data_IF_585365031754
#
_entry.id   IF_585365031754
#
_cell.length_a   1.000
_cell.length_b   1.000
_cell.length_c   1.000
_cell.angle_alpha   90.00
_cell.angle_beta   90.00
_cell.angle_gamma   90.00
#
_symmetry.space_group_name_H-M   'P 1'
#
loop_
_entity.id
_entity.type
_entity.pdbx_description
1 polymer ?
#
# COMPACT_ATOMS: atom_id res chain seq x y z
N UNK A 1 30.22 -22.68 -52.93
CA UNK A 1 29.48 -21.40 -51.88
C UNK A 1 27.66 -22.03 -51.93
N UNK A 2 27.38 -22.91 -52.65
CA UNK A 2 25.93 -23.60 -52.95
C UNK A 2 25.97 -24.22 -51.33
N UNK A 3 26.87 -24.60 -50.42
CA UNK A 3 25.88 -25.18 -49.11
C UNK A 3 25.52 -24.24 -48.01
N UNK A 4 26.29 -22.94 -48.15
CA UNK A 4 26.12 -22.06 -46.64
C UNK A 4 24.04 -21.32 -47.13
N UNK A 5 23.95 -21.16 -48.80
CA UNK A 5 22.72 -21.06 -49.01
C UNK A 5 21.37 -22.08 -48.78
N UNK A 6 21.61 -23.13 -48.36
CA UNK A 6 21.11 -24.70 -48.29
C UNK A 6 20.64 -24.07 -46.49
N UNK A 7 21.57 -23.95 -45.78
CA UNK A 7 21.19 -23.96 -44.44
C UNK A 7 20.48 -22.72 -43.95
N UNK A 8 20.84 -21.40 -44.94
CA UNK A 8 20.44 -20.42 -44.39
C UNK A 8 18.62 -20.20 -44.57
N UNK A 9 18.06 -21.28 -45.23
CA UNK A 9 16.88 -21.04 -45.88
C UNK A 9 15.56 -21.87 -45.21
N UNK A 10 16.59 -23.04 -44.64
CA UNK A 10 15.57 -24.13 -43.30
C UNK A 10 15.49 -23.56 -42.19
N UNK A 11 16.42 -22.47 -41.91
CA UNK A 11 16.53 -21.88 -40.79
C UNK A 11 15.44 -20.35 -41.08
N UNK A 12 15.32 -19.65 -41.68
CA UNK A 12 14.33 -18.87 -42.22
C UNK A 12 12.96 -19.44 -42.55
N UNK A 13 12.45 -20.63 -43.19
CA UNK A 13 11.66 -21.13 -43.15
C UNK A 13 11.23 -21.23 -41.52
N UNK A 14 11.87 -22.21 -40.62
CA UNK A 14 11.55 -22.12 -39.36
C UNK A 14 11.21 -21.04 -38.78
N UNK A 15 12.02 -19.85 -38.93
CA UNK A 15 11.78 -19.02 -38.04
C UNK A 15 10.62 -18.17 -38.37
N UNK A 16 10.02 -18.02 -39.68
CA UNK A 16 8.44 -17.84 -40.08
C UNK A 16 7.63 -18.55 -39.31
N UNK A 17 7.66 -20.13 -39.13
CA UNK A 17 7.00 -20.90 -38.85
C UNK A 17 6.48 -20.73 -37.83
N UNK A 18 7.72 -20.27 -36.64
CA UNK A 18 7.48 -19.93 -35.23
C UNK A 18 7.16 -18.57 -35.34
N UNK A 19 7.33 -17.64 -36.08
CA UNK A 19 6.34 -16.40 -36.42
C UNK A 19 4.91 -16.20 -36.47
N UNK A 20 4.70 -17.06 -37.30
CA UNK A 20 3.02 -17.61 -37.91
C UNK A 20 2.33 -18.20 -36.47
N UNK A 21 3.28 -18.49 -35.83
CA UNK A 21 2.64 -19.55 -34.58
C UNK A 21 2.00 -18.49 -33.43
N UNK A 22 3.31 -18.01 -33.19
CA UNK A 22 3.58 -16.64 -32.42
C UNK A 22 2.20 -15.30 -32.77
N UNK A 23 2.33 -15.23 -33.73
CA UNK A 23 1.13 -14.41 -34.09
C UNK A 23 0.03 -14.84 -33.94
N UNK A 24 -0.75 -16.39 -34.54
CA UNK A 24 -2.25 -16.97 -34.36
C UNK A 24 -2.02 -17.11 -32.16
N UNK A 25 -1.15 -17.41 -31.96
CA UNK A 25 -1.38 -17.22 -30.27
C UNK A 25 -1.82 -15.87 -30.16
N UNK A 26 -1.16 -15.02 -30.49
CA UNK A 26 -1.27 -13.35 -29.93
C UNK A 26 -2.92 -13.42 -30.55
N UNK A 27 -3.62 -13.44 -31.76
CA UNK A 27 -4.81 -13.30 -32.13
C UNK A 27 -5.80 -14.07 -31.20
N UNK A 28 -5.06 -15.64 -30.59
CA UNK A 28 -6.16 -15.97 -29.63
C UNK A 28 -6.60 -15.41 -28.76
N UNK A 29 -5.23 -14.88 -27.72
CA UNK A 29 -5.56 -14.32 -26.79
C UNK A 29 -6.03 -12.80 -27.01
N UNK A 30 -6.15 -11.86 -27.99
CA UNK A 30 -6.82 -11.02 -27.77
C UNK A 30 -8.28 -11.44 -28.21
N UNK A 31 -8.64 -12.36 -28.87
CA UNK A 31 -10.06 -12.67 -29.22
C UNK A 31 -10.58 -13.28 -27.91
N UNK A 32 -9.84 -13.44 -26.88
CA UNK A 32 -10.60 -14.40 -25.88
C UNK A 32 -10.57 -13.41 -25.05
N UNK A 33 -9.95 -12.42 -24.87
CA UNK A 33 -10.06 -10.87 -24.15
C UNK A 33 -11.14 -10.58 -24.22
N UNK A 34 -11.56 -10.42 -25.23
CA UNK A 34 -12.87 -9.82 -25.58
C UNK A 34 -13.83 -10.66 -25.66
N UNK A 35 -13.87 -11.69 -25.09
CA UNK A 35 -14.65 -12.78 -25.12
C UNK A 35 -15.19 -13.17 -23.74
N UNK A 36 -13.98 -12.73 -23.02
CA UNK A 36 -14.46 -12.59 -21.26
C UNK A 36 -15.17 -11.76 -20.50
N UNK A 37 -16.46 -12.58 -19.71
CA UNK A 37 -16.89 -11.50 -19.50
C UNK A 37 -16.65 -10.65 -18.15
N UNK A 38 -17.09 -9.09 -17.98
CA UNK A 38 -16.52 -7.98 -17.21
C UNK A 38 -17.26 -8.50 -15.48
N UNK A 39 -17.82 -9.08 -15.56
CA UNK A 39 -18.48 -9.54 -14.04
C UNK A 39 -17.59 -10.19 -13.18
N UNK A 40 -17.03 -10.01 -12.04
CA UNK A 40 -16.29 -10.43 -11.15
C UNK A 40 -16.59 -12.06 -10.68
N UNK A 41 -15.65 -12.77 -10.41
CA UNK A 41 -15.34 -13.83 -9.68
C UNK A 41 -16.02 -14.89 -10.79
N UNK A 42 -15.84 -14.86 -11.95
CA UNK A 42 -16.39 -15.36 -13.13
C UNK A 42 -15.00 -16.30 -13.45
N UNK A 43 -14.40 -15.75 -13.67
CA UNK A 43 -13.05 -15.95 -13.68
C UNK A 43 -11.75 -16.08 -12.67
N UNK A 44 -10.80 -17.11 -12.70
CA UNK A 44 -10.17 -16.66 -10.80
C UNK A 44 -8.90 -15.63 -11.31
N UNK A 45 -8.62 -14.92 -10.43
CA UNK A 45 -7.43 -13.99 -10.32
C UNK A 45 -6.28 -14.61 -11.30
N UNK A 46 -5.98 -15.48 -10.47
CA UNK A 46 -4.65 -16.08 -11.03
C UNK A 46 -4.77 -16.31 -12.39
N UNK A 47 -5.83 -17.01 -13.07
CA UNK A 47 -5.43 -17.04 -14.11
C UNK A 47 -5.85 -15.72 -15.54
N UNK A 48 -6.20 -14.81 -14.78
CA UNK A 48 -6.32 -13.96 -15.56
C UNK A 48 -4.91 -13.14 -15.58
N UNK A 49 -4.24 -13.42 -13.90
CA UNK A 49 -2.73 -12.83 -14.33
C UNK A 49 -1.82 -13.59 -15.36
N UNK A 50 -1.97 -14.84 -15.49
CA UNK A 50 -1.32 -16.03 -16.24
C UNK A 50 -1.72 -15.69 -17.89
N UNK A 51 -3.09 -15.36 -18.25
CA UNK A 51 -3.56 -14.74 -19.42
C UNK A 51 -2.77 -13.29 -19.77
N UNK A 52 -2.68 -12.56 -18.73
CA UNK A 52 -1.79 -11.26 -18.84
C UNK A 52 -0.49 -11.75 -19.01
N UNK A 53 0.62 -12.27 -18.19
CA UNK A 53 2.02 -12.55 -18.72
C UNK A 53 1.67 -13.34 -20.17
N UNK A 54 1.33 -13.84 -20.68
CA UNK A 54 1.00 -14.53 -21.88
C UNK A 54 0.75 -13.57 -22.79
N UNK A 55 -0.32 -12.28 -22.68
CA UNK A 55 -0.25 -11.82 -23.72
C UNK A 55 0.94 -10.70 -23.58
N UNK A 56 1.51 -10.19 -22.70
CA UNK A 56 2.75 -9.62 -22.63
C UNK A 56 3.97 -10.24 -23.39
N UNK A 57 4.12 -11.82 -23.13
CA UNK A 57 5.01 -12.43 -23.47
C UNK A 57 4.62 -12.89 -25.31
N UNK A 58 3.40 -12.63 -25.91
CA UNK A 58 3.52 -12.42 -27.30
C UNK A 58 3.02 -10.87 -27.83
N UNK A 59 3.32 -9.98 -26.67
CA UNK A 59 3.44 -8.82 -27.42
C UNK A 59 1.91 -8.28 -27.91
N UNK A 60 1.00 -8.57 -27.26
CA UNK A 60 -0.46 -8.28 -27.44
C UNK A 60 -0.34 -7.19 -27.53
N UNK A 61 -1.83 -6.80 -28.32
CA UNK A 61 -2.45 -5.06 -28.01
C UNK A 61 -2.21 -4.49 -26.99
N UNK A 62 -2.31 -3.00 -27.19
CA UNK A 62 -2.41 -2.51 -25.40
C UNK A 62 -4.20 -2.79 -25.26
N UNK A 63 -4.91 -2.79 -25.53
CA UNK A 63 -6.31 -3.34 -25.40
C UNK A 63 -6.41 -4.35 -24.91
N UNK A 64 -5.77 -5.35 -25.28
CA UNK A 64 -6.24 -6.51 -25.18
C UNK A 64 -5.54 -6.65 -22.79
N UNK A 65 -4.17 -6.01 -23.20
CA UNK A 65 -3.19 -6.27 -21.71
C UNK A 65 -4.29 -5.24 -20.53
N UNK A 66 -4.59 -3.93 -21.19
CA UNK A 66 -5.31 -3.23 -20.33
C UNK A 66 -6.52 -3.59 -20.10
N UNK A 67 -7.52 -4.36 -20.67
CA UNK A 67 -8.73 -5.21 -20.52
C UNK A 67 -8.30 -6.41 -19.62
N UNK A 68 -7.58 -6.92 -19.37
CA UNK A 68 -6.95 -7.83 -18.40
C UNK A 68 -6.57 -7.01 -17.49
N UNK A 69 -5.99 -6.09 -17.37
CA UNK A 69 -5.35 -5.72 -16.05
C UNK A 69 -6.76 -4.64 -15.49
N UNK A 70 -7.63 -4.35 -16.02
CA UNK A 70 -9.21 -3.94 -15.59
C UNK A 70 -9.78 -4.81 -15.02
N UNK A 71 -9.75 -5.65 -15.38
CA UNK A 71 -10.77 -7.20 -14.69
C UNK A 71 -10.00 -7.60 -13.73
N UNK A 72 -8.28 -7.90 -13.77
CA UNK A 72 -7.33 -7.90 -12.42
C UNK A 72 -8.13 -6.72 -11.43
N UNK A 73 -8.05 -5.54 -11.87
CA UNK A 73 -8.35 -4.93 -10.86
C UNK A 73 -9.43 -4.81 -10.20
N UNK A 74 -10.45 -5.51 -10.75
CA UNK A 74 -11.94 -5.27 -10.07
C UNK A 74 -11.96 -6.32 -9.27
N UNK A 75 -11.11 -7.46 -8.75
CA UNK A 75 -11.10 -8.66 -7.98
C UNK A 75 -9.64 -9.23 -7.48
N UNK A 76 -8.51 -7.79 -7.22
CA UNK A 76 -7.10 -7.82 -6.45
C UNK A 76 -6.97 -8.65 -5.35
N UNK A 77 -8.53 -8.31 -4.78
CA UNK A 77 -8.62 -8.89 -3.15
C UNK A 77 -8.22 -10.43 -3.17
N UNK A 78 -8.11 -10.80 -4.44
CA UNK A 78 -8.23 -12.80 -4.63
C UNK A 78 -6.95 -13.01 -4.29
N UNK A 79 -5.89 -11.77 -5.40
CA UNK A 79 -4.62 -12.13 -5.72
C UNK A 79 -3.52 -12.65 -4.42
N UNK A 80 -2.38 -13.54 -4.97
CA UNK A 80 -1.18 -13.72 -4.35
C UNK A 80 -0.33 -13.09 -5.00
N UNK A 81 0.71 -12.94 -3.99
CA UNK A 81 1.98 -12.15 -4.34
C UNK A 81 2.93 -12.68 -5.32
N UNK A 82 2.17 -14.02 -6.08
CA UNK A 82 2.95 -14.54 -6.58
C UNK A 82 2.53 -14.48 -7.92
N UNK A 83 1.51 -13.85 -8.30
CA UNK A 83 0.70 -13.40 -9.14
C UNK A 83 1.03 -12.14 -9.39
N UNK A 84 1.68 -11.46 -8.23
CA UNK A 84 2.47 -9.34 -8.65
C UNK A 84 3.32 -9.81 -9.05
N UNK A 85 4.36 -10.98 -8.93
CA UNK A 85 5.80 -11.15 -9.64
C UNK A 85 5.86 -11.46 -11.20
N UNK A 86 4.78 -10.39 -11.74
CA UNK A 86 5.46 -10.45 -13.18
C UNK A 86 6.73 -10.01 -13.82
N UNK A 87 7.67 -10.54 -14.69
CA UNK A 87 8.44 -10.65 -15.33
C UNK A 87 8.50 -9.50 -15.86
N UNK A 88 9.45 -8.84 -16.11
CA UNK A 88 9.90 -8.15 -16.84
C UNK A 88 10.46 -8.21 -18.29
N UNK A 89 10.12 -7.53 -19.20
CA UNK A 89 10.02 -7.80 -20.68
C UNK A 89 10.93 -7.11 -21.51
N UNK A 90 12.39 -6.85 -21.32
CA UNK A 90 13.43 -5.77 -21.53
C UNK A 90 14.77 -6.57 -21.80
N UNK A 91 15.32 -5.95 -22.86
CA UNK A 91 17.18 -6.23 -23.06
C UNK A 91 17.54 -5.49 -21.84
N UNK A 92 17.20 -4.23 -21.88
CA UNK A 92 18.26 -3.61 -20.91
C UNK A 92 17.51 -4.54 -19.60
N UNK A 93 18.99 -4.00 -18.74
CA UNK A 93 18.63 -4.81 -17.10
C UNK A 93 18.09 -3.70 -16.17
N UNK A 94 16.88 -3.81 -16.80
CA UNK A 94 16.12 -2.94 -15.77
C UNK A 94 15.19 -3.76 -14.30
N UNK A 95 14.61 -3.29 -13.76
CA UNK A 95 13.82 -4.10 -12.72
C UNK A 95 13.28 -5.33 -13.28
N UNK A 96 13.82 -6.47 -12.14
CA UNK A 96 13.49 -7.79 -12.35
C UNK A 96 11.66 -8.31 -12.19
N UNK A 97 10.73 -6.90 -12.04
CA UNK A 97 9.45 -7.56 -11.96
C UNK A 97 8.81 -5.94 -13.16
N UNK A 98 7.89 -5.99 -13.21
CA UNK A 98 7.00 -4.79 -14.18
C UNK A 98 6.69 -4.26 -13.51
N UNK A 99 6.85 -3.58 -12.57
CA UNK A 99 6.50 -2.60 -11.54
C UNK A 99 5.11 -1.52 -12.02
N UNK A 100 5.50 -1.57 -13.35
CA UNK A 100 4.33 -0.19 -13.70
C UNK A 100 3.43 -1.29 -14.11
N UNK A 101 3.40 -2.44 -14.64
CA UNK A 101 2.08 -3.12 -14.87
C UNK A 101 1.42 -3.09 -13.46
N UNK A 102 2.21 -3.89 -12.25
CA UNK A 102 1.68 -3.58 -11.22
C UNK A 102 1.06 -2.29 -10.58
N UNK A 103 1.39 -1.03 -10.70
CA UNK A 103 0.70 0.18 -10.35
C UNK A 103 -0.03 0.32 -11.43
N UNK A 104 -0.39 0.38 -12.47
CA UNK A 104 -1.92 0.12 -13.65
C UNK A 104 -2.96 -0.69 -13.02
N UNK A 105 -2.28 -1.94 -12.55
CA UNK A 105 -3.82 -3.23 -11.69
C UNK A 105 -4.09 -2.32 -10.96
N UNK A 106 -3.06 -1.62 -9.59
CA UNK A 106 -3.60 -1.10 -8.24
C UNK A 106 -3.87 -0.19 -9.09
N UNK A 107 -4.18 0.87 -9.76
CA UNK A 107 -4.80 1.82 -10.13
C UNK A 107 -6.27 1.97 -10.32
N UNK A 108 -6.60 0.85 -11.18
CA UNK A 108 -7.95 -0.10 -11.84
C UNK A 108 -8.45 -0.62 -10.12
N UNK A 109 -7.92 -1.45 -9.23
CA UNK A 109 -8.36 -1.69 -8.08
C UNK A 109 -9.11 -0.25 -7.14
N UNK A 110 -8.20 0.52 -7.05
CA UNK A 110 -8.55 1.99 -6.53
C UNK A 110 -9.42 2.75 -7.14
N UNK A 111 -9.39 3.06 -8.19
CA UNK A 111 -10.07 4.38 -8.73
C UNK A 111 -11.50 3.47 -9.11
N UNK A 112 -11.94 1.91 -9.03
CA UNK A 112 -13.03 1.25 -9.25
C UNK A 112 -13.24 0.50 -8.41
N UNK A 113 -12.84 0.57 -6.69
CA UNK A 113 -13.10 -0.15 -5.64
C UNK A 113 -14.67 0.33 -5.13
N UNK A 114 -15.76 -0.24 -5.12
CA UNK A 114 -17.15 0.30 -5.16
C UNK A 114 -17.59 -0.55 -3.53
N UNK A 115 -16.34 -1.04 -2.70
CA UNK A 115 -16.61 -2.45 -1.57
C UNK A 115 -17.84 -1.19 -0.47
N UNK A 116 -18.57 -1.64 0.40
CA UNK A 116 -19.37 -1.53 1.16
C UNK A 116 -18.27 -1.20 2.20
N UNK A 117 -17.07 -1.94 2.85
CA UNK A 117 -16.53 -1.87 3.54
C UNK A 117 -14.72 -1.81 3.60
N UNK A 118 -14.08 -1.46 4.17
CA UNK A 118 -12.64 -1.28 4.21
C UNK A 118 -12.13 -2.76 3.54
N UNK A 119 -12.52 -3.78 4.23
CA UNK A 119 -12.03 -5.14 4.01
C UNK A 119 -10.79 -5.27 2.96
N UNK A 120 -11.59 -5.13 1.95
CA UNK A 120 -10.77 -5.33 0.18
C UNK A 120 -9.68 -4.58 -0.07
N UNK A 121 -9.64 -3.24 0.51
CA UNK A 121 -8.51 -2.33 0.81
C UNK A 121 -7.16 -2.61 1.90
N UNK A 122 -7.94 -3.21 2.71
CA UNK A 122 -7.12 -3.45 3.48
C UNK A 122 -6.12 -4.79 2.83
N UNK A 123 -7.29 -5.69 2.63
CA UNK A 123 -6.59 -7.08 1.52
C UNK A 123 -5.53 -7.00 0.69
N UNK A 124 -5.98 -5.27 -0.16
CA UNK A 124 -5.11 -5.39 -1.22
C UNK A 124 -3.97 -4.90 -0.62
N UNK A 125 -4.07 -3.84 0.13
CA UNK A 125 -2.62 -2.83 0.85
C UNK A 125 -1.88 -4.38 1.68
N UNK A 126 -2.03 -5.25 2.56
CA UNK A 126 -1.66 -6.14 2.81
C UNK A 126 -0.56 -7.33 1.76
N UNK A 127 -1.58 -7.64 0.76
CA UNK A 127 -0.96 -7.56 -0.83
C UNK A 127 0.77 -7.33 -1.16
N UNK A 128 0.16 -5.68 -0.83
CA UNK A 128 1.16 -4.93 -1.68
C UNK A 128 2.79 -4.73 -0.54
N UNK A 129 2.64 -4.49 0.59
CA UNK A 129 3.55 -4.92 1.68
C UNK A 129 4.48 -6.44 1.23
N UNK A 130 3.66 -7.19 1.03
CA UNK A 130 4.17 -8.81 0.90
C UNK A 130 5.02 -8.29 -0.64
N UNK A 131 4.44 -7.84 -1.65
CA UNK A 131 4.85 -7.61 -3.04
C UNK A 131 6.47 -6.56 -2.69
N UNK A 132 6.04 -5.12 -2.07
CA UNK A 132 7.34 -4.51 -1.64
C UNK A 132 8.25 -5.31 -1.12
N UNK A 133 8.09 -6.40 0.36
CA UNK A 133 9.01 -7.06 0.48
C UNK A 133 9.73 -8.16 -0.58
N UNK A 134 9.05 -8.60 -1.53
CA UNK A 134 9.69 -9.69 -2.74
C UNK A 134 10.38 -8.95 -3.63
N UNK A 135 10.05 -7.33 -4.05
CA UNK A 135 11.11 -6.47 -4.89
C UNK A 135 11.98 -5.77 -3.98
N UNK A 136 11.98 -5.55 -3.39
CA UNK A 136 12.97 -5.08 -2.28
C UNK A 136 14.36 -5.57 -2.33
N UNK A 137 14.14 -7.35 -2.62
CA UNK A 137 15.39 -8.24 -3.09
C UNK A 137 16.24 -7.45 -4.11
N UNK A 138 15.17 -6.93 -4.78
CA UNK A 138 16.23 -6.62 -6.75
C UNK A 138 17.44 -4.94 -5.96
N UNK A 139 18.28 -5.29 -6.95
CA UNK A 139 19.25 -4.55 -6.51
C UNK A 139 19.01 -3.34 -7.54
N UNK A 140 18.24 -4.02 -8.61
CA UNK A 140 17.73 -2.95 -9.51
C UNK A 140 16.86 -1.91 -9.56
N UNK A 141 16.08 -2.28 -8.37
CA UNK A 141 14.49 -1.58 -7.94
C UNK A 141 15.06 0.12 -7.88
N UNK A 142 14.23 0.96 -8.29
CA UNK A 142 14.42 2.26 -7.99
C UNK A 142 13.89 2.75 -7.18
N UNK A 143 14.31 3.43 -6.26
CA UNK A 143 13.86 4.09 -4.76
C UNK A 143 12.45 4.93 -5.20
N UNK A 144 11.83 6.03 -6.31
CA UNK A 144 11.50 6.31 -6.50
C UNK A 144 9.96 4.96 -6.81
N UNK A 145 10.44 3.78 -7.19
CA UNK A 145 9.48 3.10 -7.52
C UNK A 145 8.29 2.01 -6.50
N UNK A 146 10.11 1.96 -5.42
CA UNK A 146 9.63 1.84 -4.28
C UNK A 146 8.61 2.29 -3.71
N UNK A 147 8.62 3.93 -3.41
CA UNK A 147 8.40 4.74 -3.02
C UNK A 147 6.85 4.96 -3.35
N UNK A 148 6.46 5.11 -4.64
CA UNK A 148 5.52 5.31 -5.59
C UNK A 148 4.27 4.02 -5.42
N UNK A 149 4.73 2.93 -4.87
CA UNK A 149 3.95 1.53 -4.45
C UNK A 149 3.70 1.83 -3.18
N UNK A 150 4.81 1.91 -2.17
CA UNK A 150 4.26 2.01 -1.29
C UNK A 150 3.81 3.10 -0.75
N UNK A 151 3.82 4.16 -1.13
CA UNK A 151 2.82 5.71 -1.05
C UNK A 151 0.71 4.93 -1.33
N UNK A 152 0.71 4.22 -2.31
CA UNK A 152 -0.66 3.66 -2.55
C UNK A 152 -0.87 2.74 -1.84
N UNK A 153 0.06 1.59 -1.36
CA UNK A 153 -0.47 0.94 -0.41
C UNK A 153 -0.94 1.28 0.81
N UNK A 154 0.06 3.06 1.95
CA UNK A 154 -0.42 3.67 3.05
C UNK A 154 -1.98 4.23 2.60
N UNK A 155 -1.92 5.12 1.31
CA UNK A 155 -2.80 5.56 1.19
C UNK A 155 -4.35 4.90 1.21
N UNK A 156 -4.37 3.12 0.95
CA UNK A 156 -5.77 2.44 0.56
C UNK A 156 -5.62 2.42 1.94
N UNK A 157 -4.83 2.64 3.09
CA UNK A 157 -5.16 1.96 4.36
C UNK A 157 -5.43 3.26 5.15
N UNK A 158 -5.70 4.31 4.71
CA UNK A 158 -5.40 5.99 5.61
C UNK A 158 -7.06 5.75 6.48
N UNK A 159 -7.26 5.58 7.79
CA UNK A 159 -8.34 5.46 8.71
C UNK A 159 -8.51 3.84 8.72
N UNK A 160 -7.71 3.10 8.79
CA UNK A 160 -7.78 1.57 8.71
C UNK A 160 -6.63 1.51 9.91
N UNK A 161 -7.54 0.70 10.78
CA UNK A 161 -6.36 -0.33 12.19
C UNK A 161 -5.12 -1.11 11.70
N UNK A 162 -5.06 -0.95 10.29
CA UNK A 162 -3.70 -1.98 9.64
C UNK A 162 -2.43 -1.17 10.35
N UNK A 163 -1.69 -2.42 10.48
CA UNK A 163 -0.27 -1.90 11.09
C UNK A 163 1.00 -1.77 9.34
N UNK A 164 1.76 -0.64 10.15
CA UNK A 164 2.92 -0.82 8.95
C UNK A 164 4.27 -1.29 9.24
N UNK A 165 4.21 -2.77 9.65
CA UNK A 165 4.82 -3.85 9.95
C UNK A 165 5.59 -3.92 8.58
N UNK A 166 4.66 -4.50 7.68
CA UNK A 166 4.68 -5.33 6.33
C UNK A 166 5.63 -3.78 5.49
N UNK A 167 5.23 -2.89 5.79
CA UNK A 167 5.65 -1.69 5.20
C UNK A 167 7.27 -1.48 5.82
N UNK A 168 7.60 -1.22 7.03
CA UNK A 168 8.99 -1.41 7.66
C UNK A 168 9.59 -2.76 6.85
N UNK A 169 9.04 -3.69 7.04
CA UNK A 169 9.97 -5.11 6.43
C UNK A 169 10.38 -4.67 5.14
N UNK A 170 9.67 -4.16 4.67
CA UNK A 170 9.73 -4.16 3.13
C UNK A 170 11.33 -2.94 2.74
N UNK A 171 11.26 -2.02 3.50
CA UNK A 171 11.80 -1.22 4.01
C UNK A 171 13.59 -1.61 4.45
N UNK A 172 13.23 -2.60 5.60
CA UNK A 172 14.45 -2.77 5.79
C UNK A 172 15.47 -4.09 5.22
N UNK A 173 14.53 -4.74 4.21
CA UNK A 173 14.90 -5.26 3.40
C UNK A 173 15.69 -4.75 2.16
N UNK A 174 14.58 -3.47 1.67
CA UNK A 174 15.31 -2.56 0.91
C UNK A 174 16.82 -2.02 1.03
N UNK A 175 16.79 -1.40 2.48
CA UNK A 175 17.92 -1.05 3.11
C UNK A 175 19.18 -2.21 3.50
N UNK A 176 18.83 -3.39 3.50
CA UNK A 176 19.79 -4.11 3.44
C UNK A 176 20.61 -4.33 2.18
N UNK A 177 19.78 -4.56 0.70
CA UNK A 177 20.22 -4.54 -0.04
C UNK A 177 20.48 -3.37 -1.30
N UNK A 178 20.18 -2.28 -0.87
CA UNK A 178 20.81 -1.15 -1.38
C UNK A 178 21.60 -0.67 -0.39
N UNK A 179 22.74 -0.64 0.32
CA UNK A 179 23.50 -0.12 1.10
C UNK A 179 24.72 0.94 0.56
N UNK A 180 24.39 0.97 -0.44
CA UNK A 180 24.69 2.15 -1.48
C UNK A 180 24.29 3.56 -1.61
N UNK A 181 22.82 3.59 -1.09
CA UNK A 181 22.08 4.63 -0.90
C UNK A 181 22.50 5.76 0.19
N UNK A 182 22.55 6.82 -0.20
CA UNK A 182 22.83 8.40 0.41
C UNK A 182 21.31 8.34 1.71
N UNK A 183 22.62 9.57 2.77
CA UNK A 183 21.42 9.59 4.42
C UNK A 183 19.89 10.01 3.31
N UNK A 184 19.95 10.72 2.60
CA UNK A 184 18.81 11.90 1.92
C UNK A 184 17.53 10.66 1.22
N UNK A 185 18.16 9.57 0.21
CA UNK A 185 17.61 9.27 -0.17
C UNK A 185 16.81 7.44 0.87
N UNK A 186 17.57 7.37 2.21
CA UNK A 186 17.23 6.67 2.83
C UNK A 186 16.29 7.39 3.64
N UNK A 187 16.58 8.55 4.06
CA UNK A 187 15.09 9.65 4.91
C UNK A 187 13.65 9.87 3.92
N UNK A 188 14.74 9.81 2.75
CA UNK A 188 13.11 9.57 1.53
C UNK A 188 12.37 8.50 1.11
N UNK A 189 13.34 7.38 1.37
CA UNK A 189 12.63 6.29 1.35
C UNK A 189 11.30 5.79 2.89
N UNK A 190 11.99 6.69 3.71
CA UNK A 190 11.32 5.74 5.31
C UNK A 190 10.44 6.77 5.23
N UNK A 191 10.25 7.93 4.38
CA UNK A 191 8.72 8.82 4.47
C UNK A 191 7.30 8.04 4.23
N UNK A 192 7.67 7.10 4.14
CA UNK A 192 6.29 6.51 3.72
C UNK A 192 6.06 5.51 4.85
N UNK A 193 6.80 5.17 6.17
CA UNK A 193 6.73 4.64 7.01
C UNK A 193 5.87 5.25 8.09
N UNK A 194 4.97 4.99 8.65
CA UNK A 194 3.98 5.56 9.70
C UNK A 194 4.43 4.52 11.03
N UNK A 195 5.71 5.50 11.97
CA UNK A 195 5.79 4.91 13.11
C UNK A 195 4.43 4.60 14.48
N UNK A 196 3.69 5.55 14.20
CA UNK A 196 2.43 5.46 15.32
C UNK A 196 1.85 3.74 15.27
N UNK A 197 1.43 3.69 13.78
CA UNK A 197 0.83 2.28 13.33
C UNK A 197 1.89 0.93 13.44
N UNK A 198 3.48 0.91 13.63
CA UNK A 198 4.19 -0.03 14.25
C UNK A 198 3.58 -0.85 15.29
N UNK A 199 3.81 -2.19 15.64
CA UNK A 199 3.60 -2.80 16.60
C UNK A 199 5.24 -2.39 17.13
N UNK A 200 4.59 -3.18 18.57
CA UNK A 200 6.08 -3.10 19.79
C UNK A 200 7.21 -3.40 19.19
N UNK A 201 7.22 -4.96 18.69
CA UNK A 201 8.09 -5.81 18.18
C UNK A 201 8.72 -5.20 16.75
N UNK A 202 8.10 -4.70 15.90
CA UNK A 202 8.53 -3.97 14.58
C UNK A 202 9.28 -2.16 15.53
N UNK A 203 8.58 -2.10 16.71
CA UNK A 203 9.61 -0.77 16.91
C UNK A 203 10.81 -0.94 17.69
N UNK A 204 10.80 -1.81 18.16
CA UNK A 204 12.05 -2.76 18.90
C UNK A 204 13.20 -2.55 17.99
N UNK A 205 12.73 -3.71 16.82
CA UNK A 205 13.57 -4.16 15.62
C UNK A 205 14.16 -2.51 14.89
N UNK A 206 12.95 -1.58 14.69
CA UNK A 206 13.58 -0.54 13.65
C UNK A 206 14.31 0.49 15.68
N UNK A 207 14.45 0.43 16.41
CA UNK A 207 14.95 1.26 17.35
C UNK A 207 16.60 0.53 17.46
N UNK A 208 16.73 -1.10 16.95
CA UNK A 208 18.06 -1.14 16.91
C UNK A 208 19.00 -1.24 15.32
N UNK A 209 17.85 -0.49 14.45
CA UNK A 209 18.49 -0.79 12.98
C UNK A 209 19.22 0.30 12.63
N UNK A 210 20.58 -0.04 13.10
CA UNK A 210 21.91 0.90 12.20
C UNK A 210 21.30 1.73 10.85
N UNK A 211 20.73 0.73 9.73
CA UNK A 211 20.52 0.95 8.66
C UNK A 211 19.35 2.30 8.02
N UNK A 212 18.82 2.46 9.33
CA UNK A 212 17.73 3.61 9.01
C UNK A 212 18.58 5.07 9.77
N UNK A 213 17.66 5.90 8.84
CA UNK A 213 18.28 7.65 9.27
C UNK A 213 17.60 7.54 10.68
N UNK A 214 18.33 8.72 12.04
CA UNK A 214 18.37 9.03 13.26
C UNK A 214 17.20 9.11 13.39
N UNK A 215 16.81 10.26 12.30
CA UNK A 215 15.51 10.84 12.96
C UNK A 215 14.58 9.93 12.68
N UNK A 216 14.35 8.61 12.23
CA UNK A 216 13.50 7.68 12.11
C UNK A 216 13.47 6.69 13.22
N UNK A 217 14.61 6.59 13.99
CA UNK A 217 15.13 5.69 15.15
C UNK A 217 14.05 5.89 16.23
N UNK A 218 14.90 7.59 16.11
CA UNK A 218 14.10 8.70 17.15
C UNK A 218 12.66 8.94 17.38
N UNK A 219 11.73 8.52 16.31
CA UNK A 219 10.01 8.92 15.72
C UNK A 219 10.06 7.50 16.47
N UNK A 220 10.58 6.34 16.23
CA UNK A 220 10.22 4.52 17.10
C UNK A 220 10.48 4.74 18.29
N UNK A 221 11.52 5.03 18.80
CA UNK A 221 11.84 5.14 20.42
C UNK A 221 10.55 6.23 20.52
N UNK A 222 10.58 6.94 20.32
CA UNK A 222 9.30 7.88 21.35
C UNK A 222 8.24 7.73 20.86
N UNK A 223 7.60 6.76 20.03
CA UNK A 223 6.25 5.78 19.98
C UNK A 223 6.26 4.65 20.68
N UNK A 224 7.13 3.77 20.84
CA UNK A 224 7.67 2.63 22.01
C UNK A 224 7.51 3.47 23.44
N UNK A 225 7.89 4.39 23.59
CA UNK A 225 7.67 5.13 24.68
C UNK A 225 6.47 5.42 25.48
N UNK A 226 5.63 5.99 24.43
CA UNK A 226 3.83 6.52 24.67
C UNK A 226 3.40 5.37 24.44
N UNK A 227 3.98 3.96 23.76
CA UNK A 227 3.21 2.89 23.63
C UNK A 227 3.24 2.04 25.14
N UNK A 228 4.58 2.12 26.01
CA UNK A 228 4.52 1.37 27.25
C UNK A 228 3.66 2.16 28.05
N UNK A 229 3.46 3.86 27.78
CA UNK A 229 3.16 4.73 28.89
C UNK A 229 1.49 4.36 29.12
N UNK A 230 1.25 3.73 27.47
CA UNK A 230 -0.37 3.51 27.48
C UNK A 230 -0.93 2.47 28.26
N UNK A 231 0.38 0.96 28.01
CA UNK A 231 -0.37 -0.06 28.54
C UNK A 231 0.25 -0.47 29.99
N UNK A 232 0.68 0.33 30.39
CA UNK A 232 1.65 0.04 31.94
C UNK A 232 -0.16 0.31 33.35
N UNK A 233 -0.43 1.36 32.57
CA UNK A 233 -1.95 1.62 33.48
C UNK A 233 -3.28 0.21 33.92
N UNK A 234 -2.95 -0.51 32.29
CA UNK A 234 -3.94 -1.49 32.32
C UNK A 234 -3.25 -2.40 33.09
N UNK A 235 -2.34 -2.47 32.47
CA UNK A 235 -1.82 -3.80 33.46
C UNK A 235 -1.69 -3.56 34.84
N UNK A 236 -1.61 -2.72 35.25
CA UNK A 236 -1.16 -2.20 37.17
C UNK A 236 -2.76 -2.29 37.79
N UNK A 237 -3.79 -2.63 36.82
CA UNK A 237 -4.80 -1.98 37.25
C UNK A 237 -5.34 -3.99 37.10
N UNK A 238 -5.29 -4.43 36.00
CA UNK A 238 -5.46 -6.04 36.06
C UNK A 238 -4.83 -6.66 37.67
N UNK A 239 -3.73 -6.42 37.69
CA UNK A 239 -2.76 -7.21 38.80
C UNK A 239 -3.36 -6.69 40.23
N UNK A 240 -4.82 -5.82 40.17
CA UNK A 240 -4.77 -4.84 41.57
C UNK A 240 -6.32 -6.02 42.22
N UNK A 241 -6.71 -6.55 40.61
CA UNK A 241 -8.03 -7.54 41.02
C UNK A 241 -7.91 -8.82 41.54
N UNK A 242 -6.80 -9.40 42.34
CA UNK A 242 -6.65 -10.38 42.53
C UNK A 242 -5.20 -10.05 43.83
N UNK A 243 -5.98 -11.15 45.15
CA UNK A 243 -5.09 -11.05 46.34
C UNK A 243 -5.93 -9.48 47.41
N UNK A 244 -7.42 -10.37 47.70
CA UNK A 244 -7.50 -10.35 49.22
C UNK A 244 -6.77 -11.77 50.12
N UNK A 245 -5.55 -11.72 50.26
CA UNK A 245 -4.95 -12.54 51.32
C UNK A 245 -3.84 -11.95 52.39
N UNK A 246 -4.05 -12.14 53.44
CA UNK A 246 -2.75 -11.73 54.67
C UNK A 246 -1.84 -12.61 54.60
N UNK A 247 -0.77 -11.58 55.03
CA UNK A 247 0.55 -11.82 54.82
C UNK A 247 1.70 -11.22 55.30
N UNK A 248 2.19 -10.89 55.98
CA UNK A 248 3.33 -9.58 56.67
C UNK A 248 4.65 -10.20 56.28
N UNK A 249 5.36 -9.39 54.91
CA UNK A 249 6.85 -9.09 55.46
C UNK A 249 7.53 -7.64 55.34
N UNK A 250 8.21 -7.08 55.83
CA UNK A 250 8.88 -5.94 56.04
C UNK A 250 10.05 -6.03 54.55
N UNK A 251 10.00 -5.36 53.71
CA UNK A 251 11.56 -4.92 53.00
C UNK A 251 11.43 -3.48 52.64
N UNK A 252 12.98 -2.71 53.24
CA UNK A 252 13.67 -1.51 53.43
C UNK A 252 12.73 -0.18 52.94
N UNK A 253 13.16 0.69 53.57
CA UNK A 253 13.31 2.30 53.30
C UNK A 253 13.54 3.04 52.47
N UNK A 254 14.17 2.69 51.31
CA UNK A 254 14.62 3.08 49.90
C UNK A 254 13.27 3.44 49.05
N UNK A 255 12.58 2.47 48.41
CA UNK A 255 11.29 2.62 47.54
C UNK A 255 10.45 3.94 47.84
N UNK A 256 10.14 3.96 49.14
CA UNK A 256 9.05 4.97 49.03
C UNK A 256 9.57 6.24 48.89
N UNK A 257 10.56 6.53 49.32
CA UNK A 257 11.09 8.21 48.14
C UNK A 257 11.05 8.38 47.28
N UNK A 258 11.61 6.93 46.26
CA UNK A 258 11.39 6.75 44.81
C UNK A 258 10.20 6.98 44.28
N UNK A 259 8.61 6.49 44.90
CA UNK A 259 7.39 6.32 45.14
C UNK A 259 7.13 7.41 44.98
N UNK A 260 7.43 8.21 46.23
CA UNK A 260 6.81 9.51 46.65
C UNK A 260 7.33 10.17 45.70
N UNK A 261 9.00 10.51 44.35
CA UNK A 261 9.09 11.37 43.73
C UNK A 261 8.44 11.04 42.30
N UNK A 262 7.79 9.41 42.48
CA UNK A 262 7.21 8.98 40.99
C UNK A 262 5.73 9.80 41.00
N UNK A 263 4.86 9.69 42.57
CA UNK A 263 3.84 9.95 42.29
C UNK A 263 3.95 11.83 41.96
N UNK A 264 4.61 12.87 42.64
CA UNK A 264 4.99 13.81 42.69
C UNK A 264 5.23 14.07 41.18
N UNK A 265 5.74 13.73 40.11
CA UNK A 265 6.24 13.31 38.80
C UNK A 265 4.84 13.15 38.09
N UNK A 266 4.56 11.89 38.36
CA UNK A 266 2.89 11.77 37.80
C UNK A 266 1.76 12.89 38.23
N UNK A 267 1.58 14.22 39.38
CA UNK A 267 1.16 15.04 39.63
C UNK A 267 1.50 16.32 38.42
N UNK A 268 2.40 16.39 38.37
CA UNK A 268 3.52 17.47 37.66
C UNK A 268 2.69 17.02 35.85
N UNK A 269 2.99 15.95 36.08
CA UNK A 269 2.80 15.07 34.33
C UNK A 269 1.14 15.43 34.03
N UNK A 270 0.55 15.20 35.27
CA UNK A 270 -0.59 15.57 34.70
C UNK A 270 -1.29 16.74 34.46
N UNK A 271 -0.36 17.64 35.19
CA UNK A 271 -1.07 19.06 35.15
C UNK A 271 -0.20 19.49 33.64
N UNK A 272 0.70 19.14 33.18
CA UNK A 272 1.26 19.55 32.26
C UNK A 272 0.53 18.95 30.89
N UNK A 273 -0.20 17.97 30.91
CA UNK A 273 -0.81 16.82 30.34
C UNK A 273 -2.45 18.13 29.92
N UNK A 274 -2.70 18.65 31.21
CA UNK A 274 -3.99 18.84 30.72
C UNK A 274 -3.44 20.85 30.59
N UNK A 275 -2.49 20.80 30.52
CA UNK A 275 -1.62 22.54 29.59
C UNK A 275 -1.66 22.49 28.33
N UNK A 276 -1.22 21.18 27.78
CA UNK A 276 -0.70 20.68 26.40
C UNK A 276 -2.49 20.30 25.65
N UNK A 277 -3.39 19.96 26.08
CA UNK A 277 -4.73 19.53 26.30
C UNK A 277 -5.41 20.74 26.03
N UNK A 278 -5.49 22.06 26.99
CA UNK A 278 -6.00 23.01 26.63
C UNK A 278 -5.61 23.79 25.44
N UNK A 279 -4.01 24.08 25.68
CA UNK A 279 -2.98 24.71 24.38
C UNK A 279 -3.59 23.46 22.72
N UNK A 280 -4.01 21.97 22.80
CA UNK A 280 -4.50 21.90 21.85
C UNK A 280 -5.83 22.17 21.32
N UNK A 281 -6.78 22.20 22.68
CA UNK A 281 -8.24 22.91 22.61
C UNK A 281 -8.07 24.42 21.99
N UNK A 282 -7.45 24.96 22.09
CA UNK A 282 -7.00 26.73 21.82
C UNK A 282 -7.12 26.51 19.93
N UNK A 283 -5.22 25.60 19.72
CA UNK A 283 -5.11 25.57 18.42
C UNK A 283 -5.40 24.95 17.38
N UNK A 284 -6.48 24.08 17.87
CA UNK A 284 -8.18 23.10 17.66
C UNK A 284 -9.57 24.65 17.49
N UNK A 285 -9.39 25.67 18.34
CA UNK A 285 -10.54 26.29 17.80
C UNK A 285 -9.84 27.91 17.02
N UNK A 286 -8.93 27.70 16.72
CA UNK A 286 -8.68 28.64 16.02
C UNK A 286 -8.09 27.87 14.51
N UNK A 287 -8.52 26.97 14.15
CA UNK A 287 -8.39 26.02 12.95
C UNK A 287 -9.57 25.54 12.95
N UNK A 288 -11.14 25.72 13.00
CA UNK A 288 -11.97 25.67 12.69
C UNK A 288 -12.59 26.47 11.88
N UNK A 289 -12.34 25.92 10.11
CA UNK A 289 -12.94 26.40 9.25
C UNK A 289 -13.38 24.59 9.01
N UNK A 290 -15.52 24.73 9.19
CA UNK A 290 -15.62 23.13 9.18
C UNK A 290 -14.93 22.50 8.12
N UNK A 291 -14.25 21.36 8.07
CA UNK A 291 -13.77 20.71 7.92
C UNK A 291 -15.20 19.58 7.60
N UNK A 292 -15.64 19.71 7.12
CA UNK A 292 -16.72 19.22 5.91
C UNK A 292 -16.29 17.89 5.50
N UNK A 293 -16.78 16.80 6.20
CA UNK A 293 -16.80 14.96 5.69
C UNK A 293 -16.55 15.02 4.34
N UNK A 294 -15.95 15.89 3.27
CA UNK A 294 -14.57 15.21 2.11
C UNK A 294 -13.71 14.28 2.26
N UNK A 295 -14.64 13.14 1.39
CA UNK A 295 -14.11 11.34 1.83
C UNK A 295 -12.90 11.54 1.22
N UNK A 296 -12.03 11.11 1.87
CA UNK A 296 -11.02 10.97 2.48
C UNK A 296 -10.23 9.80 1.09
N UNK A 297 -11.92 9.33 0.79
CA UNK A 297 -11.41 8.44 -0.74
C UNK A 297 -11.34 9.61 -1.93
N UNK A 298 -12.06 10.59 -2.05
CA UNK A 298 -12.48 11.70 -2.77
C UNK A 298 -10.76 12.48 -3.06
N UNK A 299 -9.93 12.42 -2.06
CA UNK A 299 -8.90 12.92 -1.75
C UNK A 299 -7.82 12.03 -2.02
N UNK A 300 -7.95 10.70 -2.05
CA UNK A 300 -7.31 9.89 -2.62
C UNK A 300 -7.04 9.31 -3.77
N UNK A 301 -8.70 9.68 -4.78
CA UNK A 301 -9.02 9.09 -6.03
C UNK A 301 -8.17 10.84 -6.94
N UNK A 302 -7.82 11.47 -6.28
CA UNK A 302 -7.51 12.82 -6.62
C UNK A 302 -5.83 12.32 -6.79
N UNK A 303 -5.25 12.43 -5.99
CA UNK A 303 -3.90 11.87 -5.28
C UNK A 303 -3.46 10.83 -6.48
N UNK A 304 -4.60 9.54 -7.22
CA UNK A 304 -4.30 8.51 -7.78
C UNK A 304 -4.57 9.00 -9.40
N UNK A 305 -5.14 10.35 -9.40
CA UNK A 305 -5.62 10.70 -10.86
C UNK A 305 -6.43 9.99 -11.37
N UNK A 306 -7.26 9.46 -10.45
CA UNK A 306 -9.06 8.80 -10.97
C UNK A 306 -10.07 9.68 -11.06
N UNK A 307 -9.99 10.90 -11.12
CA UNK A 307 -11.45 11.79 -11.70
C UNK A 307 -11.69 11.56 -12.45
N UNK A 308 -12.63 11.18 -13.24
CA UNK A 308 -13.48 11.18 -14.23
C UNK A 308 -14.60 12.39 -14.08
N UNK A 309 -14.16 13.32 -14.80
CA UNK A 309 -15.36 14.48 -14.60
C UNK A 309 -16.83 13.99 -15.16
N UNK A 310 -17.69 13.12 -14.43
CA UNK A 310 -19.14 12.45 -14.73
C UNK A 310 -19.86 13.88 -14.98
N UNK A 311 -19.73 14.36 -16.16
CA UNK A 311 -20.58 15.28 -17.09
C UNK A 311 -22.11 14.24 -17.03
N UNK A 312 -22.89 15.36 -16.33
CA UNK A 312 -24.51 14.59 -16.04
C UNK A 312 -25.26 14.50 -17.45
N UNK A 313 -25.59 12.93 -17.33
CA UNK A 313 -26.49 12.95 -18.45
C UNK A 313 -27.40 11.75 -17.77
N UNK A 314 -28.59 12.55 -17.50
CA UNK A 314 -30.07 12.10 -17.76
C UNK A 314 -30.62 12.18 -16.88
N UNK A 315 -31.59 13.50 -16.67
CA UNK A 315 -33.02 13.26 -16.96
C UNK A 315 -33.83 14.06 -17.53
N UNK A 316 -34.50 13.47 -18.86
CA UNK A 316 -35.69 14.15 -19.37
C UNK A 316 -36.79 13.86 -18.77
N UNK A 317 -37.86 15.12 -19.27
CA UNK A 317 -39.59 14.72 -19.39
C UNK A 317 -39.77 16.06 -18.05
N UNK A 318 -40.50 17.08 -18.07
CA UNK A 318 -41.09 17.42 -19.17
C UNK A 318 -41.65 18.85 -19.17
N UNK A 319 -42.03 19.07 -20.42
CA UNK A 319 -42.49 20.45 -20.78
C UNK A 319 -43.51 21.00 -19.87
N UNK A 320 -43.33 22.28 -19.54
CA UNK A 320 -44.45 23.19 -19.50
C UNK A 320 -44.57 24.32 -20.46
N UNK A 321 -45.32 24.45 -21.38
CA UNK A 321 -46.03 25.47 -21.94
C UNK A 321 -46.03 26.81 -21.73
N UNK A 322 -45.38 27.86 -21.54
CA UNK A 322 -45.62 29.01 -21.17
C UNK A 322 -46.34 29.67 -22.83
N UNK A 323 -48.09 30.45 -22.37
CA UNK A 323 -48.68 30.88 -23.44
C UNK A 323 -48.11 32.33 -22.41
N UNK A 324 -47.55 32.60 -24.00
CA UNK A 324 -47.92 34.41 -24.11
C UNK A 324 -49.21 34.54 -25.09
N UNK A 325 -49.75 35.56 -25.04
CA UNK A 325 -50.81 36.34 -25.56
C UNK A 325 -50.79 37.93 -25.11
N UNK A 326 -51.03 38.98 -26.16
CA UNK A 326 -50.42 40.17 -26.11
C UNK A 326 -51.13 41.11 -26.12
N UNK A 327 -50.80 42.22 -25.72
CA UNK A 327 -51.39 43.79 -24.89
C UNK A 327 -52.30 43.94 -23.57
#
# INVERSE_FOLDING_TARGET
MQKRVGDQNWKAARDDMTLYKRNSQREIVEALERLLPDQRGVVTCTFLFEMLQFAMALDANPECKNGLEIRIGKQLEQASVEDLLIPSQGYAKDEQYDTECVRRILKNFYCNYTGPDPSGLISVAELIDEFLAEISSDIDLKTTTFIAIADMSVAASTGSHRTSDGVYRAIDIYLDKHRHLTELEREELCRVLDCNKMSMEACEHAAQNERLPLRVVMQVLFVGQLKIKETIPKEVQLLKTGEEGDGVARFSSSGEEVRAEMVKMGSKVMELERECNVMRREIQRSGERKREKVSIWKEMKRKLGCVTSMHESSNCHVKKKKKVHPR
#
